data_IF_819803586252
#
_entry.id   IF_819803586252
#
_cell.length_a   1.000
_cell.length_b   1.000
_cell.length_c   1.000
_cell.angle_alpha   90.00
_cell.angle_beta   90.00
_cell.angle_gamma   90.00
#
_symmetry.space_group_name_H-M   'P 1'
#
loop_
_entity.id
_entity.type
_entity.pdbx_description
1 polymer ?
#
# COMPACT_ATOMS: atom_id res chain seq x y z
N UNK A 1 -13.88 -9.61 20.16
CA UNK A 1 -14.65 -8.56 19.04
C UNK A 1 -13.84 -8.10 17.94
N UNK A 2 -12.69 -7.71 17.93
CA UNK A 2 -11.77 -7.73 16.49
C UNK A 2 -11.56 -8.53 15.53
N UNK A 3 -11.67 -10.21 15.86
CA UNK A 3 -12.03 -11.50 14.85
C UNK A 3 -13.92 -11.01 13.45
N UNK A 4 -14.97 -10.28 14.68
CA UNK A 4 -15.83 -10.04 14.14
C UNK A 4 -15.68 -8.75 13.04
N UNK A 5 -14.82 -7.71 13.35
CA UNK A 5 -14.66 -6.81 12.45
C UNK A 5 -13.95 -7.11 11.65
N UNK A 6 -12.68 -8.11 11.56
CA UNK A 6 -11.96 -8.21 10.82
C UNK A 6 -12.70 -9.14 9.89
N UNK A 7 -13.66 -10.05 9.90
CA UNK A 7 -14.57 -10.74 9.40
C UNK A 7 -15.66 -9.97 8.34
N UNK A 8 -15.48 -8.55 8.97
CA UNK A 8 -16.42 -7.60 8.15
C UNK A 8 -15.95 -6.66 7.06
N UNK A 9 -15.10 -6.59 7.33
CA UNK A 9 -13.96 -6.01 6.46
C UNK A 9 -13.44 -6.77 5.17
N UNK A 10 -13.05 -8.04 5.66
CA UNK A 10 -12.81 -9.26 4.61
C UNK A 10 -13.78 -9.22 3.70
N UNK A 11 -14.77 -9.39 4.18
CA UNK A 11 -16.42 -9.44 3.73
C UNK A 11 -16.58 -8.97 2.34
N UNK A 12 -16.36 -7.18 2.66
CA UNK A 12 -16.18 -6.23 2.14
C UNK A 12 -15.30 -6.30 0.95
N UNK A 13 -14.31 -6.88 1.00
CA UNK A 13 -12.93 -6.75 -0.33
C UNK A 13 -12.06 -6.06 0.37
N UNK A 14 -11.76 -5.81 1.51
CA UNK A 14 -10.62 -5.02 2.47
C UNK A 14 -9.60 -6.44 3.15
N UNK A 15 -8.59 -5.82 2.79
CA UNK A 15 -7.55 -7.04 3.26
C UNK A 15 -6.20 -5.95 4.15
N UNK A 16 -6.43 -6.61 5.00
CA UNK A 16 -6.13 -5.68 6.54
C UNK A 16 -4.36 -6.29 6.67
N UNK A 17 -3.32 -5.49 6.86
CA UNK A 17 -2.10 -6.01 6.99
C UNK A 17 -1.49 -7.09 6.06
N UNK A 18 -1.90 -7.36 5.09
CA UNK A 18 -1.82 -8.55 4.00
C UNK A 18 -0.65 -7.46 2.38
N UNK A 19 -0.38 -8.13 2.14
CA UNK A 19 0.08 -8.02 0.63
C UNK A 19 -0.31 -8.57 -0.70
N UNK A 20 -0.54 -7.98 -1.38
CA UNK A 20 -0.84 -8.73 -2.61
C UNK A 20 -0.25 -10.03 -3.34
N UNK A 21 -1.67 -10.96 -3.30
CA UNK A 21 -0.60 -12.62 -3.12
C UNK A 21 0.17 -12.13 -4.58
N UNK A 22 1.20 -12.88 -5.09
CA UNK A 22 2.06 -13.00 -5.99
C UNK A 22 1.90 -14.43 -6.97
N UNK A 23 0.34 -13.82 -7.22
CA UNK A 23 -0.22 -14.94 -8.66
C UNK A 23 0.01 -14.62 -10.20
N UNK A 24 0.67 -15.02 -10.93
CA UNK A 24 0.14 -14.15 -12.25
C UNK A 24 -0.90 -14.90 -12.68
N UNK A 25 -1.59 -14.28 -13.04
CA UNK A 25 -3.24 -14.78 -13.93
C UNK A 25 -3.29 -13.80 -14.82
N UNK A 26 -3.62 -14.78 -15.88
CA UNK A 26 -3.93 -14.26 -17.89
C UNK A 26 -5.27 -14.82 -18.27
N UNK A 27 -6.09 -14.57 -18.35
CA UNK A 27 -7.01 -15.02 -19.37
C UNK A 27 -6.53 -14.95 -20.86
N UNK A 28 -6.72 -16.10 -21.52
CA UNK A 28 -6.23 -16.71 -22.57
C UNK A 28 -8.25 -16.97 -23.41
N UNK A 29 -7.68 -16.73 -24.74
CA UNK A 29 -8.91 -16.85 -25.80
C UNK A 29 -9.23 -18.69 -26.32
N UNK A 30 -8.57 -19.71 -26.23
CA UNK A 30 -8.33 -20.85 -25.88
C UNK A 30 -6.48 -21.70 -25.58
N UNK A 31 -7.08 -22.96 -25.59
CA UNK A 31 -6.16 -24.11 -25.12
C UNK A 31 -5.65 -24.30 -24.28
N UNK A 32 -7.09 -24.00 -23.18
CA UNK A 32 -7.26 -24.54 -21.38
C UNK A 32 -6.79 -24.02 -20.71
N UNK A 33 -6.66 -24.82 -19.23
CA UNK A 33 -5.87 -24.31 -18.33
C UNK A 33 -4.45 -24.80 -18.40
N UNK A 34 -3.83 -23.79 -18.45
CA UNK A 34 -2.00 -24.12 -18.14
C UNK A 34 -1.61 -23.08 -16.10
N UNK A 35 -1.79 -24.36 -16.06
CA UNK A 35 -1.11 -24.32 -14.39
C UNK A 35 0.29 -24.58 -14.22
N UNK A 36 1.04 -23.61 -13.71
CA UNK A 36 2.24 -23.92 -13.19
C UNK A 36 2.56 -23.07 -11.82
N UNK A 37 3.59 -23.75 -11.29
CA UNK A 37 3.82 -23.33 -9.56
C UNK A 37 5.40 -23.30 -9.67
N UNK A 38 6.07 -22.07 -9.04
CA UNK A 38 7.08 -22.17 -8.67
C UNK A 38 7.73 -22.71 -7.40
N UNK A 39 6.95 -23.03 -6.52
CA UNK A 39 7.02 -23.46 -5.51
C UNK A 39 5.85 -24.58 -4.72
N UNK A 40 6.69 -25.37 -4.22
CA UNK A 40 5.75 -26.11 -3.41
C UNK A 40 4.06 -25.66 -2.99
N UNK A 41 3.07 -26.46 -3.58
CA UNK A 41 1.62 -25.93 -3.29
C UNK A 41 0.99 -26.77 -1.98
N UNK A 42 0.79 -25.90 -0.88
CA UNK A 42 0.09 -26.51 0.08
C UNK A 42 -1.39 -27.22 0.23
N UNK A 43 -2.34 -26.22 -0.50
CA UNK A 43 -3.58 -25.45 -0.85
C UNK A 43 -3.97 -25.47 -1.62
N UNK A 44 -3.29 -25.11 -2.59
CA UNK A 44 -4.11 -25.13 -4.12
C UNK A 44 -3.63 -26.08 -4.83
N UNK A 45 -4.12 -26.99 -5.00
CA UNK A 45 -4.10 -28.06 -6.11
C UNK A 45 -4.51 -27.48 -7.51
N UNK A 46 -4.21 -28.25 -8.45
CA UNK A 46 -4.39 -27.88 -9.81
C UNK A 46 -5.87 -28.19 -10.27
N UNK A 47 -6.67 -29.24 -9.49
CA UNK A 47 -8.28 -29.50 -9.57
C UNK A 47 -9.20 -28.30 -9.00
N UNK A 48 -8.26 -27.71 -7.68
CA UNK A 48 -9.18 -26.89 -6.83
C UNK A 48 -9.03 -25.37 -8.05
N UNK A 49 -8.08 -25.15 -8.13
CA UNK A 49 -7.86 -23.51 -9.45
C UNK A 49 -9.01 -23.55 -10.99
N UNK A 50 -8.47 -25.14 -11.48
CA UNK A 50 -9.50 -25.36 -12.25
C UNK A 50 -10.79 -25.09 -11.72
N UNK A 51 -11.81 -25.95 -10.68
CA UNK A 51 -13.23 -25.19 -10.42
C UNK A 51 -13.59 -23.83 -9.86
N UNK A 52 -12.25 -23.60 -9.28
CA UNK A 52 -12.76 -21.97 -8.90
C UNK A 52 -13.10 -21.08 -10.66
N UNK A 53 -12.16 -21.27 -10.95
CA UNK A 53 -11.96 -20.93 -12.79
C UNK A 53 -13.51 -20.86 -13.39
N UNK A 54 -13.80 -22.12 -13.45
CA UNK A 54 -14.98 -22.66 -13.59
C UNK A 54 -16.11 -22.14 -13.22
N UNK A 55 -16.10 -21.78 -11.97
CA UNK A 55 -17.71 -21.16 -11.33
C UNK A 55 -17.49 -19.33 -11.42
N UNK A 56 -16.07 -19.11 -11.89
CA UNK A 56 -16.06 -17.77 -12.38
C UNK A 56 -16.38 -17.66 -14.01
N UNK A 57 -16.83 -18.73 -14.42
CA UNK A 57 -17.23 -18.83 -15.70
C UNK A 57 -15.55 -18.40 -16.99
N UNK A 58 -14.85 -18.89 -16.62
CA UNK A 58 -13.16 -18.76 -16.97
C UNK A 58 -12.82 -20.47 -17.57
N UNK A 59 -12.57 -20.82 -18.94
CA UNK A 59 -11.99 -22.09 -18.93
C UNK A 59 -10.23 -21.93 -19.55
N UNK A 60 -10.29 -21.11 -19.90
CA UNK A 60 -8.98 -20.80 -20.64
C UNK A 60 -7.97 -19.54 -19.74
N UNK A 61 -6.97 -20.44 -19.10
CA UNK A 61 -6.10 -18.68 -18.49
C UNK A 61 -4.59 -19.44 -18.35
N UNK A 62 -3.98 -18.79 -17.86
CA UNK A 62 -2.75 -18.63 -17.68
C UNK A 62 -2.78 -18.49 -16.27
N UNK A 63 -2.33 -19.62 -14.85
CA UNK A 63 -1.92 -19.26 -13.83
C UNK A 63 -0.22 -19.54 -13.28
N UNK A 64 0.32 -18.66 -12.78
CA UNK A 64 1.56 -19.24 -12.40
C UNK A 64 1.66 -18.62 -10.85
N UNK A 65 1.90 -19.83 -9.45
CA UNK A 65 1.97 -19.64 -8.26
C UNK A 65 3.81 -19.53 -8.37
N UNK A 66 3.88 -18.23 -7.87
CA UNK A 66 5.05 -17.56 -7.40
C UNK A 66 5.45 -17.76 -5.48
N UNK A 67 4.57 -17.87 -4.78
CA UNK A 67 4.02 -18.01 -3.52
C UNK A 67 3.35 -19.05 -3.32
N UNK A 68 3.55 -19.86 -1.92
CA UNK A 68 2.70 -21.08 -1.31
C UNK A 68 0.81 -19.84 -1.26
N UNK A 69 0.42 -20.20 -1.63
CA UNK A 69 -1.23 -19.57 -1.83
C UNK A 69 -2.31 -19.93 -1.86
N UNK A 70 -3.28 -19.54 -0.93
CA UNK A 70 -4.72 -19.81 -0.28
C UNK A 70 -5.80 -20.03 -1.34
N UNK A 71 -6.61 -20.65 -1.61
CA UNK A 71 -7.69 -20.89 -2.24
C UNK A 71 -8.43 -19.18 -2.82
N UNK A 72 -8.79 -18.55 -1.34
CA UNK A 72 -8.89 -16.94 -1.07
C UNK A 72 -8.18 -16.22 -1.75
N UNK A 73 -6.27 -16.36 -1.54
CA UNK A 73 -5.68 -15.62 -2.15
C UNK A 73 -5.53 -15.74 -3.77
N UNK A 74 -6.19 -16.72 -4.49
CA UNK A 74 -6.52 -16.98 -5.58
C UNK A 74 -7.68 -16.57 -6.22
N UNK A 75 -8.62 -16.23 -5.19
CA UNK A 75 -9.75 -15.61 -5.66
C UNK A 75 -10.25 -14.23 -5.40
N UNK A 76 -9.06 -13.63 -4.70
CA UNK A 76 -8.87 -12.16 -4.47
C UNK A 76 -8.16 -11.69 -5.58
N UNK A 77 -6.83 -12.49 -6.52
CA UNK A 77 -6.62 -12.07 -7.54
C UNK A 77 -7.47 -12.17 -9.25
N UNK A 78 -8.12 -12.80 -8.64
CA UNK A 78 -9.23 -13.20 -9.77
C UNK A 78 -10.10 -11.97 -9.97
N UNK A 79 -10.83 -11.91 -9.02
CA UNK A 79 -11.72 -10.39 -8.54
C UNK A 79 -10.76 -9.27 -8.54
N UNK A 80 -9.62 -8.87 -8.54
CA UNK A 80 -8.91 -7.67 -8.77
C UNK A 80 -9.38 -6.80 -8.23
N UNK A 81 -10.50 -6.52 -7.20
CA UNK A 81 -10.92 -5.37 -7.06
C UNK A 81 -10.86 -5.56 -5.11
N UNK A 82 -10.03 -5.88 -4.56
CA UNK A 82 -9.00 -6.11 -3.41
C UNK A 82 -8.40 -4.88 -2.93
N UNK A 83 -8.63 -4.33 -1.80
CA UNK A 83 -7.53 -3.06 -1.42
C UNK A 83 -7.15 -3.82 -0.51
N UNK A 84 -5.81 -3.53 -0.43
CA UNK A 84 -4.79 -4.01 0.65
C UNK A 84 -4.46 -2.91 1.47
N UNK A 85 -4.63 -2.73 2.47
CA UNK A 85 -4.26 -1.60 3.51
C UNK A 85 -3.47 -2.22 5.12
N UNK A 86 -2.65 -1.37 5.29
CA UNK A 86 -2.03 -1.35 6.59
C UNK A 86 -3.04 -1.24 7.75
N UNK A 87 -3.25 -1.43 8.91
CA UNK A 87 -4.11 -1.33 9.91
C UNK A 87 -3.63 -1.56 11.18
N UNK A 88 -3.61 -0.94 11.94
CA UNK A 88 -2.81 -0.46 13.44
C UNK A 88 -4.19 -1.04 14.26
N UNK A 89 -3.56 -1.93 15.25
CA UNK A 89 -4.92 -2.30 16.33
C UNK A 89 -4.46 -1.79 17.48
N UNK A 90 -5.70 -0.52 17.76
CA UNK A 90 -5.44 0.11 18.97
C UNK A 90 -6.27 -0.47 20.21
N UNK A 91 -5.78 -0.95 21.57
CA UNK A 91 -5.76 -0.94 22.59
C UNK A 91 -6.04 0.27 23.31
N UNK A 92 -7.62 0.47 23.79
CA UNK A 92 -7.44 1.89 24.97
C UNK A 92 -7.83 0.97 26.21
N UNK A 93 -8.09 1.66 27.17
CA UNK A 93 -8.41 1.40 28.50
C UNK A 93 -7.57 0.53 29.31
N UNK A 94 -5.85 1.04 29.11
CA UNK A 94 -4.85 0.22 29.79
C UNK A 94 -4.76 0.65 31.21
N UNK A 95 -5.49 1.36 31.62
CA UNK A 95 -5.17 1.67 33.42
C UNK A 95 -6.31 0.66 33.93
N UNK A 96 -7.39 -0.29 33.00
CA UNK A 96 -8.46 -0.67 33.83
C UNK A 96 -7.38 -2.56 34.01
N UNK A 97 -6.26 -2.74 33.03
CA UNK A 97 -5.97 -3.96 33.14
C UNK A 97 -4.45 -3.77 33.92
N UNK A 98 -3.75 -5.65 34.43
CA UNK A 98 -2.68 -5.24 34.69
C UNK A 98 -1.40 -5.06 33.72
N UNK A 99 -0.10 -4.95 34.47
CA UNK A 99 1.17 -4.68 33.54
C UNK A 99 1.13 -5.88 32.78
N UNK A 100 1.32 -7.02 33.35
CA UNK A 100 1.71 -8.36 32.41
C UNK A 100 0.58 -8.00 31.27
N UNK A 101 -0.60 -7.95 31.23
CA UNK A 101 -1.63 -7.71 30.18
C UNK A 101 -1.37 -7.02 29.52
N UNK A 102 -0.93 -5.57 29.56
CA UNK A 102 -0.54 -4.79 28.70
C UNK A 102 0.92 -5.25 27.89
N UNK A 103 1.82 -5.73 28.65
CA UNK A 103 2.96 -6.16 28.15
C UNK A 103 2.51 -7.09 26.97
N UNK A 104 1.47 -8.22 27.18
CA UNK A 104 1.07 -9.24 26.12
C UNK A 104 0.54 -8.67 25.33
N UNK A 105 -0.52 -7.85 25.12
CA UNK A 105 -0.89 -6.70 24.19
C UNK A 105 0.08 -5.63 23.37
N UNK A 106 1.17 -5.58 24.27
CA UNK A 106 1.76 -4.53 23.52
C UNK A 106 3.17 -5.55 21.96
N UNK A 107 3.21 -6.53 22.65
CA UNK A 107 4.21 -7.97 21.82
C UNK A 107 3.29 -8.15 20.55
N UNK A 108 1.62 -7.75 20.63
CA UNK A 108 1.37 -8.60 19.56
C UNK A 108 1.44 -7.77 18.05
N UNK A 109 1.33 -8.13 17.08
CA UNK A 109 1.86 -7.59 15.77
C UNK A 109 1.00 -6.47 15.27
N UNK A 110 1.37 -5.05 15.18
CA UNK A 110 0.24 -4.77 14.45
C UNK A 110 -0.43 -3.52 15.27
N UNK A 111 0.07 -4.28 16.81
CA UNK A 111 -0.84 -3.31 18.13
C UNK A 111 0.36 -2.35 18.81
N UNK A 112 -1.29 -1.03 19.15
CA UNK A 112 -0.61 -0.19 20.26
C UNK A 112 -1.34 -0.29 21.27
N UNK A 113 -0.89 0.18 22.60
CA UNK A 113 -1.99 0.19 24.06
C UNK A 113 -1.16 1.85 24.66
N UNK A 114 -3.42 2.09 24.82
CA UNK A 114 -3.04 3.82 24.90
C UNK A 114 -3.75 3.32 26.46
N UNK A 115 -3.87 4.69 26.87
CA UNK A 115 -4.89 5.36 27.77
C UNK A 115 -5.35 6.59 27.64
N UNK A 116 -6.30 7.05 26.73
CA UNK A 116 -7.20 8.10 26.63
C UNK A 116 -7.41 9.06 27.99
N UNK A 117 -7.64 8.59 29.07
CA UNK A 117 -8.12 9.18 29.97
C UNK A 117 -6.53 9.57 30.86
N UNK A 118 -5.54 8.73 30.47
CA UNK A 118 -4.55 8.75 31.62
C UNK A 118 -3.65 10.17 30.82
N UNK A 119 -3.48 10.24 29.76
CA UNK A 119 -3.08 10.51 28.40
C UNK A 119 -1.62 9.31 28.22
N UNK A 120 -1.97 8.21 28.74
CA UNK A 120 -0.36 7.42 28.44
C UNK A 120 -0.37 6.77 26.86
N UNK A 121 0.95 6.80 26.43
CA UNK A 121 1.39 6.51 25.18
C UNK A 121 0.65 7.09 23.88
N UNK A 122 0.00 8.30 24.05
CA UNK A 122 -0.26 8.68 22.83
C UNK A 122 0.52 8.91 22.10
N UNK A 123 1.94 9.70 22.22
CA UNK A 123 3.26 9.81 21.13
C UNK A 123 3.79 8.98 20.82
N UNK A 124 4.00 7.71 20.97
CA UNK A 124 3.92 6.61 20.61
C UNK A 124 2.75 6.06 19.61
N UNK A 125 1.89 6.28 19.65
CA UNK A 125 0.28 5.99 19.02
C UNK A 125 0.69 6.89 17.51
N UNK A 126 1.18 8.44 18.11
CA UNK A 126 0.98 9.05 16.37
C UNK A 126 2.69 8.74 15.88
N UNK A 127 3.71 8.57 16.12
CA UNK A 127 4.71 7.78 15.69
C UNK A 127 4.72 6.55 14.81
N UNK A 128 3.70 5.93 15.67
CA UNK A 128 3.49 4.04 14.54
C UNK A 128 2.23 5.28 13.55
N UNK A 129 1.04 5.83 13.77
CA UNK A 129 0.42 5.98 12.82
C UNK A 129 1.09 6.83 11.55
N UNK A 130 2.22 7.78 11.96
CA UNK A 130 2.86 8.09 10.78
C UNK A 130 4.02 7.37 10.02
N UNK A 131 4.46 5.97 10.91
CA UNK A 131 4.82 5.34 10.39
C UNK A 131 3.85 4.55 9.45
N UNK A 132 2.90 4.35 9.58
CA UNK A 132 1.82 3.36 8.95
C UNK A 132 1.06 3.84 7.74
N UNK A 133 0.51 5.25 7.67
CA UNK A 133 0.61 6.21 6.41
C UNK A 133 1.46 6.16 5.50
N UNK A 134 3.08 5.92 5.78
CA UNK A 134 4.01 5.60 4.79
C UNK A 134 3.95 7.24 3.74
N UNK A 135 3.74 8.35 4.96
CA UNK A 135 3.76 9.41 3.94
C UNK A 135 5.21 10.32 3.75
N UNK A 136 4.67 10.91 2.52
CA UNK A 136 5.97 11.30 1.81
C UNK A 136 6.27 13.11 2.51
N UNK A 137 7.33 13.67 2.79
CA UNK A 137 6.92 14.99 2.67
C UNK A 137 7.84 15.84 1.65
N UNK A 138 7.02 16.42 0.55
CA UNK A 138 7.80 16.88 -0.98
C UNK A 138 7.65 18.15 -0.83
N UNK A 139 8.72 18.92 -1.02
CA UNK A 139 8.98 20.49 -1.45
C UNK A 139 9.19 21.42 -2.60
N UNK A 140 8.48 21.84 -2.53
CA UNK A 140 8.37 23.01 -4.03
C UNK A 140 9.80 24.06 -4.50
N UNK A 141 10.39 24.17 -5.04
CA UNK A 141 10.42 24.87 -5.81
C UNK A 141 10.52 26.08 -7.21
N UNK A 142 10.62 27.07 -6.93
CA UNK A 142 10.40 28.35 -8.34
C UNK A 142 11.70 28.71 -8.57
N UNK A 143 11.48 28.32 -10.21
CA UNK A 143 12.61 28.88 -10.94
C UNK A 143 13.09 30.43 -10.54
N UNK A 144 14.68 30.30 -9.95
CA UNK A 144 15.25 31.47 -9.81
C UNK A 144 15.24 31.63 -8.25
N UNK A 145 14.33 30.80 -7.20
CA UNK A 145 14.21 30.92 -5.96
C UNK A 145 14.57 29.60 -5.16
N UNK A 146 14.95 29.43 -3.86
CA UNK A 146 15.50 28.20 -3.13
C UNK A 146 14.91 27.74 -2.58
N UNK A 147 14.11 26.99 -2.53
CA UNK A 147 13.13 25.30 -2.11
C UNK A 147 12.64 26.32 -0.82
N UNK A 148 11.36 25.75 -0.73
CA UNK A 148 10.83 26.51 0.64
C UNK A 148 10.34 25.45 0.78
N UNK A 149 11.23 25.34 2.55
CA UNK A 149 10.69 24.37 2.80
C UNK A 149 10.03 24.18 4.08
N UNK A 150 8.98 25.62 4.02
CA UNK A 150 8.10 26.08 5.32
C UNK A 150 6.54 25.31 4.88
N UNK A 151 6.49 24.90 3.72
CA UNK A 151 5.10 24.73 3.26
C UNK A 151 5.66 23.00 2.10
N UNK A 152 5.15 21.85 3.26
CA UNK A 152 5.51 20.45 2.65
C UNK A 152 4.07 20.02 2.01
N UNK A 153 4.54 19.58 0.60
CA UNK A 153 3.36 18.88 0.19
C UNK A 153 3.57 17.29 0.77
N UNK A 154 2.82 17.10 1.68
CA UNK A 154 2.26 15.80 2.37
C UNK A 154 1.31 14.83 1.14
N UNK A 155 2.48 13.79 0.74
CA UNK A 155 1.49 12.58 -0.12
C UNK A 155 2.13 11.52 0.49
N UNK A 156 1.39 10.40 0.33
CA UNK A 156 1.61 8.88 0.87
C UNK A 156 2.74 8.68 -0.29
N UNK A 157 3.84 7.34 0.27
CA UNK A 157 4.39 6.68 -0.61
C UNK A 157 4.02 6.24 -1.97
N UNK A 158 4.89 6.41 -2.93
CA UNK A 158 4.23 5.79 -4.32
C UNK A 158 3.76 6.93 -5.10
N UNK A 159 3.82 7.70 -4.44
CA UNK A 159 3.23 9.09 -5.42
C UNK A 159 3.66 9.17 -6.57
N UNK A 160 3.37 9.66 -7.41
CA UNK A 160 4.21 9.90 -8.82
C UNK A 160 4.36 11.64 -8.87
N UNK A 161 5.14 12.09 -9.71
CA UNK A 161 5.15 13.62 -10.36
C UNK A 161 3.69 13.84 -10.49
N UNK A 162 2.97 13.46 -11.41
CA UNK A 162 1.66 13.75 -11.46
C UNK A 162 0.81 14.27 -10.43
N UNK A 163 0.69 12.95 -9.60
CA UNK A 163 0.11 13.13 -7.97
C UNK A 163 0.76 14.51 -7.27
N UNK A 164 1.50 15.22 -8.09
CA UNK A 164 1.80 16.09 -6.86
C UNK A 164 1.78 17.55 -7.67
N UNK A 165 1.60 17.62 -9.14
CA UNK A 165 1.17 18.34 -10.35
C UNK A 165 -0.60 18.28 -9.79
N UNK A 166 -1.55 17.54 -9.53
CA UNK A 166 -2.45 17.44 -9.66
C UNK A 166 -2.74 18.21 -7.72
N UNK A 167 -2.00 18.00 -7.05
CA UNK A 167 -2.19 18.24 -5.56
C UNK A 167 -1.52 19.68 -5.25
N UNK A 168 -0.57 20.38 -6.36
CA UNK A 168 -0.58 21.55 -6.40
C UNK A 168 -1.43 22.33 -6.89
N UNK A 169 -2.19 22.13 -8.41
CA UNK A 169 -3.02 22.39 -8.93
C UNK A 169 -3.88 21.51 -10.25
N UNK A 170 -5.14 21.45 -10.02
CA UNK A 170 -5.73 20.32 -11.67
C UNK A 170 -5.14 20.73 -12.92
N UNK A 171 -4.97 21.78 -13.19
CA UNK A 171 -4.56 22.58 -15.19
C UNK A 171 -3.11 21.84 -14.86
N UNK A 172 -1.95 21.85 -13.78
CA UNK A 172 -0.66 22.25 -13.71
C UNK A 172 0.05 20.32 -14.83
N UNK A 173 -0.39 19.25 -14.58
CA UNK A 173 -0.53 18.17 -15.02
C UNK A 173 -0.57 18.28 -16.43
N UNK A 174 -2.02 18.69 -17.15
CA UNK A 174 -1.81 18.93 -18.49
C UNK A 174 -0.51 20.27 -19.28
N UNK A 175 -0.23 20.57 -18.29
CA UNK A 175 0.91 22.00 -19.21
C UNK A 175 2.02 21.38 -18.62
N UNK A 176 2.45 20.28 -18.35
CA UNK A 176 3.52 19.67 -18.23
C UNK A 176 4.40 19.41 -19.05
N UNK A 177 5.36 20.51 -18.68
CA UNK A 177 6.71 20.06 -20.10
C UNK A 177 7.98 18.52 -19.12
N UNK A 178 8.78 19.05 -18.14
CA UNK A 178 9.12 18.11 -17.39
C UNK A 178 8.89 19.12 -15.91
N UNK A 179 9.90 17.87 -15.14
CA UNK A 179 10.01 18.08 -13.55
C UNK A 179 11.80 18.47 -13.34
N UNK A 180 12.37 18.88 -12.81
CA UNK A 180 13.73 18.87 -12.16
C UNK A 180 13.39 18.23 -10.55
N UNK A 181 14.17 17.23 -10.15
CA UNK A 181 13.77 16.65 -8.80
C UNK A 181 15.64 16.77 -8.39
N UNK A 182 15.63 17.31 -6.99
CA UNK A 182 16.73 16.68 -6.47
C UNK A 182 15.82 16.23 -4.82
N UNK A 183 17.26 15.37 -4.71
CA UNK A 183 16.90 14.00 -3.58
C UNK A 183 16.84 12.40 -4.20
N UNK A 184 16.99 11.95 -3.12
CA UNK A 184 16.87 10.74 -3.48
C UNK A 184 16.54 9.84 -4.16
N UNK A 185 14.98 10.41 -4.56
CA UNK A 185 14.64 9.19 -5.86
C UNK A 185 15.46 9.63 -6.94
N UNK A 186 16.08 10.49 -7.19
CA UNK A 186 17.39 10.79 -8.21
C UNK A 186 18.15 10.22 -8.21
N UNK A 187 19.17 9.86 -9.33
CA UNK A 187 20.69 9.36 -9.13
C UNK A 187 21.46 10.70 -9.30
N UNK A 188 21.04 11.53 -10.06
CA UNK A 188 21.76 12.89 -9.77
C UNK A 188 20.79 14.82 -9.83
N UNK A 189 21.75 15.27 -8.96
CA UNK A 189 20.89 16.77 -8.30
C UNK A 189 21.48 17.72 -9.37
N UNK A 190 20.39 18.21 -9.72
CA UNK A 190 19.26 17.80 -10.31
C UNK A 190 19.30 16.71 -11.37
N UNK A 191 17.88 16.22 -11.24
CA UNK A 191 17.30 15.15 -12.60
C UNK A 191 16.11 15.55 -13.39
N UNK A 192 16.39 15.68 -14.59
CA UNK A 192 15.12 15.84 -15.14
C UNK A 192 13.89 15.03 -15.19
N UNK A 193 13.24 15.06 -14.78
CA UNK A 193 12.02 13.65 -14.68
C UNK A 193 10.76 13.83 -15.81
N UNK A 194 10.37 12.46 -15.67
CA UNK A 194 8.92 12.68 -16.45
C UNK A 194 7.89 12.50 -15.25
N UNK A 195 6.24 12.89 -15.57
CA UNK A 195 5.28 12.60 -14.91
C UNK A 195 4.92 11.09 -13.72
N UNK A 196 5.67 10.27 -14.66
CA UNK A 196 5.52 8.82 -14.42
C UNK A 196 6.73 8.60 -13.18
N UNK A 197 7.68 9.35 -12.33
CA UNK A 197 8.70 9.40 -11.84
C UNK A 197 8.28 9.34 -10.60
N UNK A 198 8.10 8.35 -9.68
CA UNK A 198 7.98 7.98 -8.15
C UNK A 198 9.04 8.62 -7.37
N UNK A 199 8.18 9.81 -6.30
CA UNK A 199 8.99 10.55 -5.57
C UNK A 199 8.76 9.83 -4.11
N UNK A 200 10.00 10.29 -3.42
CA UNK A 200 10.51 10.05 -1.99
C UNK A 200 10.89 10.93 -0.77
N UNK A 201 10.84 10.98 0.33
CA UNK A 201 10.67 11.70 1.25
C UNK A 201 11.73 12.80 0.99
N UNK A 202 11.51 13.98 1.51
CA UNK A 202 12.07 15.40 1.62
C UNK A 202 12.68 15.53 -0.12
N UNK A 203 12.34 15.13 -0.89
CA UNK A 203 12.14 15.22 -2.56
C UNK A 203 11.71 17.03 -2.61
N UNK A 204 13.08 17.50 -3.27
CA UNK A 204 11.88 18.69 -3.89
C UNK A 204 11.91 19.32 -5.43
N UNK A 205 10.77 19.25 -5.73
CA UNK A 205 10.24 19.50 -7.18
C UNK A 205 10.75 20.83 -7.93
N UNK A 206 10.95 21.21 -8.88
CA UNK A 206 10.22 22.29 -9.92
C UNK A 206 9.97 21.99 -10.87
N UNK A 207 8.74 22.50 -11.50
CA UNK A 207 7.88 22.28 -12.65
C UNK A 207 8.44 22.74 -13.37
N UNK A 208 8.49 22.49 -14.84
CA UNK A 208 8.67 23.08 -15.81
C UNK A 208 7.40 23.04 -16.78
N UNK A 209 6.79 24.38 -17.00
CA UNK A 209 5.62 24.28 -18.06
C UNK A 209 5.67 24.27 -19.50
N UNK A 210 4.74 23.78 -20.49
CA UNK A 210 5.21 24.18 -22.01
C UNK A 210 5.03 25.47 -22.09
#
# INVERSE_FOLDING_TARGET
MGKLLEKELESVGIRLNRSKPNIYFKPKKGGGLSYNSMVPLTMCSEKLVQLILHEYKIFNAEVLFREDSTPDDFIDVIVGNRVYMPCLYVYNKVDQISIEEVDRLAHEPHSVVISCGMKLNLDYLLERLWEYLALICLYTKKRGERPDFSDAIIMRRGASVEHVCHRIHRTLASQFKYALVWGTSTKFDPQRVGLTHIMEHEDVIQIVKK
#
